data_IF_312000223864
#
_entry.id   IF_312000223864
#
_cell.length_a   1.000
_cell.length_b   1.000
_cell.length_c   1.000
_cell.angle_alpha   90.00
_cell.angle_beta   90.00
_cell.angle_gamma   90.00
#
_symmetry.space_group_name_H-M   'P 1'
#
loop_
_entity.id
_entity.type
_entity.pdbx_description
1 polymer ?
#
# COMPACT_ATOMS: atom_id res chain seq x y z
N UNK A 1 -18.70 -3.07 0.32
CA UNK A 1 -17.43 -3.70 1.12
C UNK A 1 -17.21 -4.28 2.37
N UNK A 2 -17.04 -5.21 2.32
CA UNK A 2 -17.33 -5.83 3.56
C UNK A 2 -15.91 -5.60 4.50
N UNK A 3 -15.71 -5.63 5.79
CA UNK A 3 -14.71 -5.34 6.64
C UNK A 3 -13.65 -6.24 6.85
N UNK A 4 -13.92 -7.22 6.15
CA UNK A 4 -12.95 -8.47 5.82
C UNK A 4 -12.09 -8.06 5.01
N UNK A 5 -12.84 -7.88 3.48
CA UNK A 5 -12.46 -7.55 1.93
C UNK A 5 -11.45 -6.25 2.20
N UNK A 6 -11.84 -5.16 2.92
CA UNK A 6 -10.90 -4.46 3.58
C UNK A 6 -9.88 -4.61 3.83
N UNK A 7 -9.85 -5.13 5.28
CA UNK A 7 -8.66 -5.76 5.31
C UNK A 7 -7.74 -6.53 4.68
N UNK A 8 -7.92 -7.24 3.78
CA UNK A 8 -7.22 -8.82 2.52
C UNK A 8 -6.98 -7.52 1.43
N UNK A 9 -8.01 -6.51 0.96
CA UNK A 9 -7.00 -5.15 0.16
C UNK A 9 -5.90 -4.86 0.66
N UNK A 10 -5.84 -4.33 2.02
CA UNK A 10 -4.55 -3.61 2.84
C UNK A 10 -3.58 -4.71 3.05
N UNK A 11 -4.14 -5.69 3.38
CA UNK A 11 -2.71 -6.95 3.56
C UNK A 11 -1.71 -7.21 2.06
N UNK A 12 -2.37 -7.36 1.32
CA UNK A 12 -2.28 -7.55 -0.37
C UNK A 12 -1.05 -6.49 -0.37
N UNK A 13 -1.99 -4.68 -0.18
CA UNK A 13 -0.87 -3.31 -0.84
C UNK A 13 -0.04 -3.87 -0.02
N UNK A 14 0.20 -3.94 1.43
CA UNK A 14 1.65 -3.91 2.51
C UNK A 14 2.39 -5.07 2.04
N UNK A 15 1.79 -6.31 1.48
CA UNK A 15 2.70 -7.65 0.68
C UNK A 15 3.39 -6.70 -0.41
N UNK A 16 2.76 -6.26 -1.01
CA UNK A 16 3.16 -5.60 -2.46
C UNK A 16 4.31 -4.54 -2.21
N UNK A 17 3.95 -3.58 -1.88
CA UNK A 17 4.97 -2.73 -1.39
C UNK A 17 6.30 -3.08 -0.39
N UNK A 18 6.17 -4.21 0.88
CA UNK A 18 7.57 -4.82 1.08
C UNK A 18 7.74 -5.81 0.10
N UNK A 19 7.52 -6.85 -0.61
CA UNK A 19 8.29 -7.16 -2.02
C UNK A 19 9.33 -6.42 -2.93
N UNK A 20 8.57 -5.01 -2.77
CA UNK A 20 9.29 -3.97 -4.09
C UNK A 20 10.40 -3.26 -3.50
N UNK A 21 9.87 -2.60 -2.04
CA UNK A 21 10.86 -1.93 -1.20
C UNK A 21 12.21 -3.19 -1.58
N UNK A 22 12.13 -3.76 -0.39
CA UNK A 22 13.89 -4.61 -0.87
C UNK A 22 14.34 -4.53 -2.13
N UNK A 23 14.09 -4.05 -3.39
CA UNK A 23 14.78 -3.54 -4.63
C UNK A 23 13.78 -1.92 -4.86
N UNK A 24 14.47 -1.45 -4.09
CA UNK A 24 13.63 0.36 -4.14
C UNK A 24 14.35 0.71 -5.68
N UNK A 25 14.82 0.48 -6.88
CA UNK A 25 13.90 1.02 -7.50
C UNK A 25 13.20 -0.26 -8.69
N UNK A 26 12.66 -1.32 -7.84
CA UNK A 26 11.07 -2.13 -8.37
C UNK A 26 10.49 -1.55 -7.68
N UNK A 27 10.33 -0.65 -6.63
CA UNK A 27 9.22 0.27 -5.93
C UNK A 27 8.40 0.89 -6.91
N UNK A 28 9.44 1.94 -8.08
CA UNK A 28 9.47 2.73 -8.85
C UNK A 28 8.80 2.26 -10.14
N UNK A 29 8.93 1.02 -10.29
CA UNK A 29 8.89 0.52 -11.48
C UNK A 29 7.25 0.11 -11.91
N UNK A 30 6.41 0.79 -12.49
CA UNK A 30 4.77 0.85 -13.00
C UNK A 30 5.21 0.12 -14.37
N UNK A 31 4.23 -0.48 -14.78
CA UNK A 31 4.28 -1.42 -15.76
C UNK A 31 3.69 -0.29 -16.63
N UNK A 32 3.69 -0.38 -17.83
CA UNK A 32 3.52 1.14 -18.93
C UNK A 32 2.13 0.34 -19.73
N UNK A 33 1.40 0.75 -18.60
CA UNK A 33 0.04 0.06 -18.72
C UNK A 33 -0.57 1.60 -17.98
N UNK A 34 -0.26 2.82 -18.11
CA UNK A 34 -1.27 4.03 -17.44
C UNK A 34 -1.49 4.44 -16.03
N UNK A 35 -1.19 3.62 -15.14
CA UNK A 35 -1.90 3.34 -13.66
C UNK A 35 -0.43 2.85 -13.31
N UNK A 36 -0.08 4.98 -12.33
CA UNK A 36 1.20 4.60 -11.44
C UNK A 36 0.90 4.36 -10.43
N UNK A 37 0.29 3.05 -9.84
CA UNK A 37 -0.52 2.54 -8.57
C UNK A 37 0.21 1.06 -8.64
N UNK A 38 0.44 1.05 -7.37
CA UNK A 38 0.65 -0.29 -6.76
C UNK A 38 -0.75 -1.35 -6.40
N UNK A 39 -1.09 -1.72 -7.63
CA UNK A 39 -3.13 -2.63 -7.36
C UNK A 39 -2.34 -3.97 -7.93
N UNK A 40 -2.96 -4.86 -6.39
CA UNK A 40 -3.42 -6.12 -6.48
C UNK A 40 -4.57 -6.09 -7.32
N UNK A 41 -4.67 -7.15 -7.87
CA UNK A 41 -6.12 -7.65 -8.29
C UNK A 41 -7.05 -8.11 -6.82
N UNK A 42 -8.51 -7.25 -7.01
CA UNK A 42 -9.21 -7.76 -6.04
C UNK A 42 -10.87 -7.63 -6.77
N UNK A 43 -11.26 -8.07 -7.02
CA UNK A 43 -12.72 -8.19 -7.64
C UNK A 43 -12.87 -8.17 -8.89
N UNK A 44 -12.44 -7.80 -9.85
CA UNK A 44 -11.92 -7.13 -11.31
C UNK A 44 -11.60 -5.64 -11.30
N UNK A 45 -11.24 -5.61 -10.04
CA UNK A 45 -11.23 -3.27 -10.00
C UNK A 45 -9.41 -3.40 -9.45
N UNK A 46 -9.10 -2.43 -10.02
CA UNK A 46 -7.28 -2.30 -9.61
C UNK A 46 -7.17 -0.75 -8.58
N UNK A 47 -7.22 -2.07 -7.42
CA UNK A 47 -7.18 -1.18 -5.99
C UNK A 47 -5.78 -1.11 -5.69
N UNK A 48 -5.34 0.10 -5.72
CA UNK A 48 -3.66 0.34 -5.37
C UNK A 48 -3.57 1.86 -4.73
N UNK A 49 -2.30 1.98 -4.54
CA UNK A 49 -1.43 3.17 -3.56
C UNK A 49 -0.54 3.74 -4.48
N UNK A 50 -0.61 4.95 -4.91
CA UNK A 50 0.22 6.04 -5.73
C UNK A 50 1.40 5.71 -5.20
N UNK A 51 2.71 5.93 -6.20
CA UNK A 51 4.30 5.88 -5.34
C UNK A 51 4.68 6.44 -4.25
N UNK A 52 4.26 7.82 -4.64
CA UNK A 52 4.15 9.27 -4.45
C UNK A 52 3.42 9.10 -3.25
N UNK A 53 2.66 8.59 -2.67
CA UNK A 53 1.79 8.08 -1.57
C UNK A 53 1.94 7.44 -0.74
N UNK A 54 3.06 6.46 -0.86
CA UNK A 54 3.18 5.14 -0.13
C UNK A 54 3.25 5.32 0.99
N UNK A 55 4.07 6.66 1.78
CA UNK A 55 4.67 7.24 3.30
C UNK A 55 3.35 7.59 3.79
N UNK A 56 2.57 8.43 3.21
CA UNK A 56 1.20 9.02 3.81
C UNK A 56 0.28 7.67 3.91
N UNK A 57 0.00 6.78 3.02
CA UNK A 57 -0.62 5.39 2.86
C UNK A 57 -0.12 4.81 4.52
N UNK A 58 0.82 4.26 4.58
CA UNK A 58 1.84 3.77 5.82
C UNK A 58 1.16 4.30 6.96
N UNK A 59 1.53 5.92 6.99
CA UNK A 59 1.33 6.71 8.08
C UNK A 59 -0.18 6.78 8.87
N UNK A 60 -0.59 7.10 7.72
CA UNK A 60 -2.13 7.12 8.16
C UNK A 60 -2.79 5.17 8.80
N UNK A 61 -1.78 4.14 7.73
CA UNK A 61 -2.58 2.81 8.34
C UNK A 61 -2.36 3.16 9.40
N UNK A 62 -0.61 3.40 9.90
CA UNK A 62 -0.13 2.88 11.05
C UNK A 62 -0.95 3.76 12.40
N UNK A 63 -1.36 4.50 12.15
CA UNK A 63 -2.02 5.88 13.31
C UNK A 63 -3.66 4.96 13.18
N UNK A 64 -4.18 4.41 12.46
CA UNK A 64 -5.19 4.19 12.33
C UNK A 64 -5.70 2.31 13.26
N UNK A 65 -4.35 1.97 13.65
CA UNK A 65 -3.91 0.95 14.56
C UNK A 65 -3.80 1.60 15.83
N UNK A 66 -3.08 2.75 16.21
CA UNK A 66 -2.50 3.04 17.30
C UNK A 66 -2.05 4.16 17.19
N UNK A 67 -2.45 5.17 17.56
CA UNK A 67 -2.52 7.17 17.25
C UNK A 67 -0.76 6.93 17.99
N UNK A 68 -0.81 6.39 18.94
CA UNK A 68 0.79 6.45 19.66
C UNK A 68 1.99 5.59 18.78
N UNK A 69 1.96 4.85 18.43
CA UNK A 69 2.90 3.90 17.34
C UNK A 69 3.87 5.44 16.67
N UNK A 70 3.32 6.19 16.16
CA UNK A 70 3.93 7.55 15.42
C UNK A 70 5.36 7.54 16.47
N UNK A 71 4.72 8.09 17.61
CA UNK A 71 5.67 8.93 18.59
C UNK A 71 7.02 7.49 18.74
N UNK A 72 7.20 6.20 18.39
CA UNK A 72 8.27 5.61 17.94
C UNK A 72 9.32 5.49 16.93
N UNK A 73 8.56 6.30 15.75
CA UNK A 73 9.13 6.30 14.49
C UNK A 73 10.01 7.45 13.97
N UNK A 74 10.34 8.08 15.48
CA UNK A 74 10.96 9.39 15.08
C UNK A 74 12.36 9.28 15.82
#
# INVERSE_FOLDING_TARGET
>A
MQIIEKANIVLNLLLTIRNRSFHWENLYKTKITNQKALAPKSHNTFIGVMLNKINAFLSDLIESFEKDLNSYLK
#
